data_IF_828537844905
#
_entry.id   IF_828537844905
#
_cell.length_a   1.000
_cell.length_b   1.000
_cell.length_c   1.000
_cell.angle_alpha   90.00
_cell.angle_beta   90.00
_cell.angle_gamma   90.00
#
_symmetry.space_group_name_H-M   'P 1'
#
loop_
_entity.id
_entity.type
_entity.pdbx_description
1 polymer ?
#
# COMPACT_ATOMS: atom_id res chain seq x y z
N UNK A 1 29.08 -18.53 -2.27
CA UNK A 1 27.67 -17.77 -2.28
C UNK A 1 28.00 -16.66 -3.10
N UNK A 2 28.68 -15.85 -3.10
CA UNK A 2 28.30 -14.59 -4.03
C UNK A 2 28.52 -14.69 -6.01
N UNK A 3 29.36 -15.79 -5.76
CA UNK A 3 29.55 -15.88 -7.77
C UNK A 3 28.00 -16.16 -8.12
N UNK A 4 27.34 -17.15 -7.50
CA UNK A 4 26.10 -17.88 -7.90
C UNK A 4 25.01 -16.45 -8.13
N UNK A 5 24.87 -15.46 -7.12
CA UNK A 5 24.29 -14.68 -6.91
C UNK A 5 24.47 -13.68 -8.04
N UNK A 6 25.34 -13.26 -8.04
CA UNK A 6 25.80 -12.46 -9.51
C UNK A 6 25.68 -13.03 -10.68
N UNK A 7 25.76 -14.07 -11.04
CA UNK A 7 25.55 -15.05 -12.14
C UNK A 7 24.06 -15.11 -12.20
N UNK A 8 23.01 -14.81 -11.33
CA UNK A 8 22.02 -14.88 -11.60
C UNK A 8 21.05 -13.58 -11.40
N UNK A 9 22.02 -12.92 -10.99
CA UNK A 9 21.68 -11.01 -11.42
C UNK A 9 22.21 -11.37 -12.68
N UNK A 10 23.43 -11.31 -13.09
CA UNK A 10 23.70 -11.28 -14.54
C UNK A 10 22.55 -11.44 -15.55
N UNK A 11 22.23 -13.43 -15.48
CA UNK A 11 21.27 -13.49 -16.35
C UNK A 11 19.76 -12.87 -15.93
N UNK A 12 19.58 -12.62 -15.05
CA UNK A 12 18.07 -11.93 -15.04
C UNK A 12 17.91 -10.69 -15.75
N UNK A 13 19.51 -9.74 -15.95
CA UNK A 13 19.24 -8.69 -16.89
C UNK A 13 19.79 -8.75 -17.98
N UNK A 14 19.50 -10.10 -18.50
CA UNK A 14 19.43 -10.53 -19.65
C UNK A 14 17.90 -10.89 -20.26
N UNK A 15 16.94 -11.19 -19.42
CA UNK A 15 16.04 -11.22 -19.27
C UNK A 15 14.67 -10.16 -20.18
N UNK A 16 13.58 -10.22 -21.08
CA UNK A 16 12.89 -9.03 -21.10
C UNK A 16 12.02 -8.12 -19.50
N UNK A 17 11.46 -7.33 -19.76
CA UNK A 17 11.24 -6.62 -18.85
C UNK A 17 9.93 -7.31 -17.86
N UNK A 18 9.04 -7.93 -18.51
CA UNK A 18 7.65 -9.32 -17.87
C UNK A 18 8.29 -10.17 -17.53
N UNK A 19 9.72 -10.62 -17.86
CA UNK A 19 10.06 -12.10 -17.44
C UNK A 19 11.00 -12.31 -15.87
N UNK A 20 11.85 -11.14 -15.86
CA UNK A 20 12.49 -10.28 -15.23
C UNK A 20 12.14 -10.15 -14.10
N UNK A 21 10.54 -9.27 -14.08
CA UNK A 21 9.31 -9.07 -13.48
C UNK A 21 8.86 -10.23 -12.42
N UNK A 22 8.32 -10.73 -13.49
CA UNK A 22 7.93 -12.29 -13.41
C UNK A 22 8.64 -13.08 -12.27
N UNK A 23 10.02 -12.96 -12.59
CA UNK A 23 10.88 -14.11 -11.26
C UNK A 23 11.18 -13.44 -9.92
N UNK A 24 11.49 -11.90 -10.47
CA UNK A 24 11.51 -11.32 -9.14
C UNK A 24 10.34 -11.16 -8.50
N UNK A 25 9.03 -11.27 -8.69
CA UNK A 25 8.16 -11.61 -8.03
C UNK A 25 7.57 -13.41 -7.29
N UNK A 26 8.41 -14.13 -8.09
CA UNK A 26 8.68 -15.21 -7.58
C UNK A 26 9.83 -16.07 -6.82
N UNK A 27 10.59 -15.03 -6.83
CA UNK A 27 11.82 -14.88 -5.60
C UNK A 27 11.15 -14.44 -4.81
N UNK A 28 10.47 -12.75 -4.67
CA UNK A 28 10.16 -12.20 -3.49
C UNK A 28 8.85 -13.04 -2.81
N UNK A 29 8.27 -13.77 -3.54
CA UNK A 29 6.96 -14.79 -3.11
C UNK A 29 7.67 -15.83 -2.18
N UNK A 30 9.19 -16.36 -2.70
CA UNK A 30 9.57 -17.21 -1.90
C UNK A 30 10.22 -16.86 -0.93
N UNK A 31 10.85 -15.16 -1.11
CA UNK A 31 11.63 -14.71 0.56
C UNK A 31 11.16 -14.27 1.02
N UNK A 32 9.76 -13.84 0.93
CA UNK A 32 8.78 -13.38 1.75
C UNK A 32 7.93 -14.07 3.17
N UNK A 33 7.91 -14.13 4.13
CA UNK A 33 7.06 -14.79 5.15
C UNK A 33 5.37 -14.27 4.50
N UNK A 34 4.86 -15.10 3.97
CA UNK A 34 3.50 -14.40 3.15
C UNK A 34 2.29 -14.72 4.66
N UNK A 35 3.00 -15.20 5.49
CA UNK A 35 2.52 -15.48 7.00
C UNK A 35 2.13 -14.32 7.91
N UNK A 36 3.30 -12.78 7.29
CA UNK A 36 3.51 -12.30 8.40
C UNK A 36 2.17 -11.11 8.70
N UNK A 37 2.15 -10.64 7.04
CA UNK A 37 1.22 -9.50 7.19
C UNK A 37 0.08 -10.30 7.16
N UNK A 38 -0.22 -11.49 6.78
CA UNK A 38 -1.59 -12.01 7.03
C UNK A 38 -1.84 -12.45 8.42
N UNK A 39 -0.82 -12.56 8.96
CA UNK A 39 -1.46 -12.90 10.67
C UNK A 39 -1.17 -11.63 11.43
N UNK A 40 -1.15 -10.91 10.78
CA UNK A 40 -1.08 -9.13 11.73
C UNK A 40 -2.67 -8.49 11.62
N UNK A 41 -2.79 -8.72 9.81
CA UNK A 41 -4.22 -7.81 9.61
C UNK A 41 -5.46 -8.13 10.13
N UNK A 42 -5.36 -9.64 9.98
CA UNK A 42 -6.82 -10.69 10.41
C UNK A 42 -6.59 -10.29 11.94
N UNK A 43 -6.04 -10.10 13.03
CA UNK A 43 -5.80 -9.63 14.44
C UNK A 43 -7.76 -9.08 14.48
N UNK A 44 -8.15 -9.27 15.45
CA UNK A 44 -9.13 -8.35 16.19
C UNK A 44 -9.00 -6.97 16.27
N UNK A 45 -7.88 -6.39 17.06
CA UNK A 45 -7.29 -5.33 17.27
C UNK A 45 -7.02 -4.55 15.87
N UNK A 46 -6.56 -5.29 14.98
CA UNK A 46 -6.06 -4.98 13.47
C UNK A 46 -7.33 -4.48 12.87
N UNK A 47 -8.50 -5.59 12.80
CA UNK A 47 -9.45 -5.65 12.57
C UNK A 47 -10.32 -3.65 12.75
N UNK A 48 -10.50 -3.99 14.16
CA UNK A 48 -11.11 -2.71 15.14
C UNK A 48 -10.11 -1.58 14.37
N UNK A 49 -9.22 -1.37 14.46
CA UNK A 49 -8.04 -0.34 13.89
C UNK A 49 -8.90 -0.04 12.43
N UNK A 50 -8.72 -0.76 11.82
CA UNK A 50 -9.13 -0.92 10.22
C UNK A 50 -10.39 0.15 9.86
N UNK A 51 -11.53 -0.62 10.38
CA UNK A 51 -12.70 0.06 10.89
C UNK A 51 -12.81 1.48 11.09
N UNK A 52 -11.90 1.93 12.20
CA UNK A 52 -11.93 3.27 12.62
C UNK A 52 -10.99 4.42 11.77
N UNK A 53 -10.08 3.77 11.40
CA UNK A 53 -9.28 4.46 10.68
C UNK A 53 -10.05 5.04 9.19
N UNK A 54 -10.30 3.95 8.78
CA UNK A 54 -11.55 3.92 7.25
C UNK A 54 -12.97 4.69 7.35
N UNK A 55 -13.15 4.89 8.67
CA UNK A 55 -14.54 5.40 8.79
C UNK A 55 -14.04 7.24 8.98
N UNK A 56 -12.94 7.14 9.64
CA UNK A 56 -12.15 8.76 9.63
C UNK A 56 -12.22 9.11 8.47
N UNK A 57 -11.71 8.45 7.45
CA UNK A 57 -10.75 8.84 6.26
C UNK A 57 -11.95 9.24 5.60
N UNK A 58 -13.29 8.36 5.38
CA UNK A 58 -14.30 8.52 4.76
C UNK A 58 -15.06 9.45 4.97
N UNK A 59 -15.23 10.07 6.38
CA UNK A 59 -15.55 11.40 6.86
C UNK A 59 -14.93 12.40 6.21
N UNK A 60 -13.46 12.55 6.24
CA UNK A 60 -13.06 13.63 5.68
C UNK A 60 -12.72 13.46 4.12
N UNK A 61 -12.59 12.53 3.45
CA UNK A 61 -13.41 12.29 2.13
C UNK A 61 -14.33 12.93 1.61
N UNK A 62 -15.66 12.59 2.08
CA UNK A 62 -16.75 13.53 2.42
C UNK A 62 -16.78 15.20 2.36
N UNK A 63 -16.17 15.83 3.84
CA UNK A 63 -15.73 16.38 3.56
C UNK A 63 -14.83 17.85 2.71
N UNK A 64 -14.43 16.60 1.55
CA UNK A 64 -13.29 17.38 0.79
C UNK A 64 -14.28 17.58 -0.48
N UNK A 65 -14.96 16.28 -0.60
CA UNK A 65 -15.42 16.24 -2.33
C UNK A 65 -16.90 17.63 -1.83
N UNK A 66 -17.09 17.56 -0.89
CA UNK A 66 -18.71 18.84 -0.75
C UNK A 66 -18.07 19.50 -0.91
N UNK A 67 -17.02 19.79 -0.21
CA UNK A 67 -16.19 21.47 -0.23
C UNK A 67 -15.68 21.45 -1.96
N UNK A 68 -15.10 21.07 -2.69
CA UNK A 68 -14.93 21.00 -4.27
C UNK A 68 -15.61 20.93 -5.31
N UNK A 69 -17.03 20.69 -4.64
CA UNK A 69 -18.60 20.69 -5.28
C UNK A 69 -18.92 21.69 -5.68
N UNK A 70 -18.71 22.31 -4.44
CA UNK A 70 -19.22 24.07 -4.15
C UNK A 70 -18.87 24.92 -4.65
N UNK A 71 -17.15 24.80 -4.53
CA UNK A 71 -16.50 26.03 -4.99
C UNK A 71 -16.03 26.14 -6.87
N UNK A 72 -16.66 24.55 -7.19
CA UNK A 72 -15.81 25.02 -8.74
C UNK A 72 -14.42 25.11 -9.23
N UNK A 73 -13.72 24.81 -7.69
CA UNK A 73 -12.34 24.73 -7.90
C UNK A 73 -11.39 23.16 -8.60
N UNK A 74 -10.96 23.44 -9.81
CA UNK A 74 -10.25 21.83 -10.16
C UNK A 74 -9.05 22.03 -9.04
N UNK A 75 -9.23 21.17 -7.98
CA UNK A 75 -8.11 20.82 -7.39
C UNK A 75 -7.60 19.66 -8.20
N UNK A 76 -6.16 19.40 -8.15
CA UNK A 76 -5.69 17.51 -8.54
C UNK A 76 -6.47 17.21 -7.41
N UNK A 77 -7.09 16.04 -8.25
CA UNK A 77 -8.11 15.39 -7.71
C UNK A 77 -7.07 13.57 -6.72
N UNK A 78 -5.98 14.24 -6.82
CA UNK A 78 -5.39 13.10 -6.05
C UNK A 78 -4.83 13.32 -4.66
N UNK A 79 -4.44 14.82 -4.02
CA UNK A 79 -4.29 15.29 -3.25
C UNK A 79 -5.03 14.84 -2.00
N UNK A 80 -6.25 15.15 -1.92
CA UNK A 80 -7.30 14.46 -1.00
C UNK A 80 -7.48 13.12 -0.97
N UNK A 81 -7.09 12.26 -2.23
CA UNK A 81 -7.29 11.04 -2.29
C UNK A 81 -6.12 10.42 -1.01
N UNK A 82 -5.20 11.07 -0.25
CA UNK A 82 -4.25 10.40 0.91
C UNK A 82 -4.66 11.69 1.80
N UNK A 83 -5.41 10.90 2.99
CA UNK A 83 -5.65 11.66 4.45
C UNK A 83 -4.20 11.79 4.78
N UNK A 84 -4.05 13.00 5.97
CA UNK A 84 -2.79 13.60 6.53
C UNK A 84 -2.48 12.65 7.21
N UNK A 85 -3.40 11.65 7.99
CA UNK A 85 -2.12 10.38 8.63
C UNK A 85 -1.22 9.72 7.78
N UNK A 86 -1.64 9.53 6.20
CA UNK A 86 -1.09 8.67 5.33
C UNK A 86 0.19 9.84 5.08
N UNK A 87 0.25 11.12 4.56
CA UNK A 87 1.13 12.05 5.01
C UNK A 87 2.16 12.28 5.88
N UNK A 88 1.80 11.78 7.15
CA UNK A 88 2.41 11.93 8.12
C UNK A 88 3.06 10.67 8.16
N UNK A 89 2.90 9.37 7.92
CA UNK A 89 3.46 8.26 8.53
C UNK A 89 4.31 8.01 7.10
N UNK A 90 3.82 9.03 5.79
CA UNK A 90 4.91 8.60 4.47
C UNK A 90 5.91 9.40 5.09
N UNK A 91 6.21 10.40 5.55
CA UNK A 91 7.23 11.66 6.40
C UNK A 91 8.11 11.10 6.92
N UNK A 92 7.59 10.03 7.91
CA UNK A 92 8.40 9.11 8.74
C UNK A 92 9.36 8.18 7.99
N UNK A 93 9.27 7.97 7.04
CA UNK A 93 9.17 6.73 6.05
C UNK A 93 11.07 7.54 5.48
N UNK A 94 12.18 6.31 5.86
CA UNK A 94 13.25 6.88 4.93
C UNK A 94 13.32 7.16 3.34
N UNK A 95 14.28 7.98 2.86
CA UNK A 95 14.09 8.22 1.51
C UNK A 95 13.85 6.99 0.63
N UNK A 96 14.80 6.27 0.65
CA UNK A 96 14.41 5.31 -0.33
C UNK A 96 13.06 3.91 -0.24
N UNK A 97 12.53 3.96 0.99
CA UNK A 97 11.16 3.72 0.84
C UNK A 97 10.33 4.53 0.19
N UNK A 98 10.07 6.21 1.14
CA UNK A 98 9.19 7.17 -0.10
C UNK A 98 9.35 6.95 -1.18
N UNK A 99 10.72 6.83 -2.39
CA UNK A 99 10.87 6.50 -3.61
C UNK A 99 10.23 5.10 -3.71
N UNK A 100 9.97 4.56 -3.05
CA UNK A 100 9.33 3.18 -3.42
C UNK A 100 8.10 3.41 -3.53
N UNK A 101 7.78 4.43 -2.61
CA UNK A 101 5.73 4.01 -1.90
C UNK A 101 5.26 4.76 -3.53
N UNK A 102 6.21 5.79 -3.93
CA UNK A 102 5.55 6.98 -4.94
C UNK A 102 5.63 5.82 -6.17
N UNK A 103 7.02 5.31 -6.25
CA UNK A 103 7.19 4.16 -7.56
C UNK A 103 5.51 3.18 -7.49
N UNK A 104 5.43 2.48 -6.40
CA UNK A 104 4.25 1.75 -6.78
C UNK A 104 3.16 2.11 -6.39
N UNK A 105 3.23 3.28 -5.90
CA UNK A 105 1.45 4.04 -6.27
C UNK A 105 1.33 4.40 -7.52
N UNK A 106 2.26 4.75 -8.07
CA UNK A 106 2.14 4.94 -10.27
C UNK A 106 1.51 3.96 -10.53
N UNK A 107 2.34 2.77 -10.25
CA UNK A 107 2.32 1.22 -10.53
C UNK A 107 0.77 0.95 -10.11
N UNK A 108 0.33 1.15 -9.14
CA UNK A 108 -1.14 0.95 -8.71
C UNK A 108 -1.93 1.40 -9.39
N UNK A 109 -1.89 2.73 -9.92
CA UNK A 109 -2.67 3.72 -10.43
C UNK A 109 -2.31 3.06 -12.08
N UNK A 110 -1.77 3.07 -13.04
CA UNK A 110 -1.55 2.23 -14.29
C UNK A 110 -2.11 0.72 -14.61
N UNK A 111 -1.85 -0.15 -13.21
CA UNK A 111 -2.30 -1.48 -13.04
C UNK A 111 -2.49 -1.94 -12.16
N UNK A 112 -3.44 -1.71 -11.14
CA UNK A 112 -3.79 -2.19 -9.61
C UNK A 112 -3.98 -3.88 -9.95
N UNK A 113 -3.74 -4.75 -11.11
CA UNK A 113 -4.10 -6.16 -11.13
C UNK A 113 -2.57 -6.67 -11.07
N UNK A 114 -1.72 -5.69 -10.89
CA UNK A 114 -0.09 -5.99 -11.02
C UNK A 114 0.03 -7.08 -9.97
N UNK A 115 0.68 -8.22 -9.94
CA UNK A 115 0.82 -9.25 -9.00
C UNK A 115 1.77 -8.57 -7.87
N UNK A 116 2.72 -7.68 -8.36
CA UNK A 116 3.46 -6.99 -7.37
C UNK A 116 3.05 -6.70 -6.37
N UNK A 117 1.77 -6.02 -5.95
CA UNK A 117 1.45 -4.87 -5.50
C UNK A 117 0.60 -5.74 -4.79
N UNK A 118 0.45 -7.34 -4.73
CA UNK A 118 -0.68 -8.56 -4.05
C UNK A 118 -1.95 -7.55 -3.61
N UNK A 119 -2.71 -6.10 -4.61
CA UNK A 119 -3.49 -5.71 -4.02
C UNK A 119 -5.03 -6.17 -3.70
N UNK A 120 -5.18 -5.91 -2.52
CA UNK A 120 -6.96 -7.08 -1.92
C UNK A 120 -7.19 -6.50 -1.16
N UNK A 121 -8.40 -6.92 -0.83
CA UNK A 121 -9.02 -6.54 0.41
C UNK A 121 -8.51 -7.43 2.14
N UNK A 122 -8.16 -6.52 3.27
CA UNK A 122 -8.11 -6.97 3.87
C UNK A 122 -8.35 -6.48 5.68
N UNK A 123 -10.08 -6.22 5.34
CA UNK A 123 -11.08 -5.76 6.44
C UNK A 123 -12.28 -7.25 5.84
N UNK A 124 -12.96 -7.76 6.81
CA UNK A 124 -13.46 -8.62 7.01
C UNK A 124 -15.12 -8.15 5.96
N UNK A 125 -15.49 -6.81 6.06
CA UNK A 125 -16.67 -6.56 5.73
C UNK A 125 -16.74 -5.33 4.76
N UNK A 126 -16.10 -4.38 5.16
CA UNK A 126 -15.47 -2.80 4.86
C UNK A 126 -14.85 -3.21 3.18
N UNK A 127 -14.67 -2.25 2.63
CA UNK A 127 -14.29 -2.09 1.50
C UNK A 127 -13.02 -1.19 1.29
N UNK A 128 -12.17 -2.11 2.07
CA UNK A 128 -10.39 -1.73 2.88
C UNK A 128 -9.44 -2.57 2.15
N UNK A 129 -8.68 -2.05 1.88
CA UNK A 129 -7.95 -2.36 0.89
C UNK A 129 -6.27 -2.06 1.07
N UNK A 130 -5.23 -3.09 0.93
CA UNK A 130 -4.01 -2.77 0.78
C UNK A 130 -2.67 -3.49 -0.26
N UNK A 131 -2.20 -2.61 -0.80
CA UNK A 131 -0.74 -3.42 -1.29
C UNK A 131 0.19 -3.05 -0.91
N UNK A 132 1.30 -3.68 -1.61
CA UNK A 132 2.77 -3.60 -1.07
C UNK A 132 3.87 -2.81 -1.26
N UNK A 133 4.58 -2.11 -0.57
CA UNK A 133 5.72 -1.20 -1.20
C UNK A 133 6.87 -1.78 -0.68
N UNK A 134 7.35 -2.86 -1.68
CA UNK A 134 8.71 -3.44 -1.27
C UNK A 134 8.13 -4.64 -0.38
N UNK A 135 9.33 -5.29 0.07
CA UNK A 135 8.54 -6.28 1.38
C UNK A 135 8.33 -5.98 2.25
N UNK A 136 8.64 -5.24 3.32
CA UNK A 136 8.18 -4.65 4.58
C UNK A 136 7.46 -3.83 4.81
N UNK A 137 6.90 -2.98 4.09
CA UNK A 137 5.97 -1.96 3.79
C UNK A 137 4.72 -2.22 2.92
N UNK A 138 3.55 -1.71 3.88
CA UNK A 138 2.40 -1.82 3.46
C UNK A 138 1.83 -0.39 2.87
N UNK A 139 1.00 -0.25 1.81
CA UNK A 139 0.08 0.75 2.18
C UNK A 139 -1.74 0.39 2.45
N UNK A 140 -2.36 1.48 2.72
CA UNK A 140 -3.88 1.02 3.27
C UNK A 140 -4.54 2.06 3.19
N UNK A 141 -5.78 1.51 2.53
CA UNK A 141 -6.44 2.73 2.06
C UNK A 141 -8.40 2.23 1.94
N UNK A 142 -9.23 2.65 1.55
CA UNK A 142 -10.43 2.71 1.25
C UNK A 142 -11.12 3.36 0.14
N UNK A 143 -11.92 1.88 -0.37
CA UNK A 143 -12.66 2.55 -1.67
C UNK A 143 -14.17 3.34 -1.10
N UNK A 144 -14.03 4.53 -1.79
CA UNK A 144 -15.08 5.49 -1.44
C UNK A 144 -16.28 5.38 -2.25
N UNK A 145 -17.30 5.64 -1.85
CA UNK A 145 -18.42 5.57 -2.68
C UNK A 145 -18.80 5.89 -3.84
N UNK A 146 -17.59 6.95 -4.17
CA UNK A 146 -17.65 7.13 -6.04
C UNK A 146 -16.21 6.41 -6.68
N UNK A 147 -16.14 4.92 -5.95
CA UNK A 147 -15.39 4.14 -7.17
C UNK A 147 -13.95 4.45 -6.39
N UNK A 148 -13.35 5.64 -6.33
CA UNK A 148 -12.05 6.13 -5.98
C UNK A 148 -11.56 5.65 -4.69
N UNK A 149 -9.83 5.59 -4.12
CA UNK A 149 -9.35 4.75 -3.13
C UNK A 149 -9.01 6.04 -1.89
N UNK A 150 -9.13 6.32 -1.29
CA UNK A 150 -8.68 6.87 -0.08
C UNK A 150 -7.53 7.04 0.73
N UNK A 151 -6.86 6.64 0.58
CA UNK A 151 -5.19 6.43 1.48
C UNK A 151 -5.31 6.91 2.79
N UNK A 152 -5.06 6.21 3.74
CA UNK A 152 -4.89 6.74 5.33
C UNK A 152 -3.57 5.80 6.11
N UNK A 153 -2.82 5.18 5.58
CA UNK A 153 -1.81 4.55 6.35
C UNK A 153 -0.42 3.66 5.47
N UNK A 154 0.32 4.29 5.43
CA UNK A 154 1.49 3.55 4.79
C UNK A 154 2.99 2.98 5.68
N UNK A 155 3.49 2.27 6.33
CA UNK A 155 4.29 1.92 7.10
C UNK A 155 5.00 0.69 7.13
N UNK A 156 5.87 0.13 8.32
CA UNK A 156 6.47 -0.83 7.68
C UNK A 156 5.67 -2.06 9.12
N UNK A 157 5.64 -3.58 8.79
CA UNK A 157 4.78 -4.27 9.40
C UNK A 157 4.74 -4.15 11.23
N UNK A 158 6.41 -3.60 11.75
CA UNK A 158 6.19 -3.16 13.20
C UNK A 158 5.77 -2.05 13.69
N UNK A 159 5.39 -1.08 12.41
CA UNK A 159 5.25 -0.01 12.92
C UNK A 159 3.44 -0.17 13.18
N UNK A 160 2.77 -0.86 11.85
CA UNK A 160 1.93 -1.27 12.34
C UNK A 160 1.41 -2.02 13.54
N UNK A 161 1.79 -2.57 13.90
CA UNK A 161 2.13 -3.75 14.83
C UNK A 161 1.73 -2.75 16.03
N UNK A 162 2.75 -1.82 16.65
CA UNK A 162 2.92 -0.73 17.21
C UNK A 162 1.37 0.29 17.52
N UNK A 163 0.98 0.41 16.05
CA UNK A 163 0.10 1.33 15.86
C UNK A 163 -1.56 0.45 16.03
N UNK A 164 -1.67 -1.03 16.41
CA UNK A 164 -2.79 -1.65 16.81
C UNK A 164 -2.77 -2.32 18.15
N UNK A 165 -1.57 -2.06 18.81
CA UNK A 165 -1.04 -2.47 19.94
C UNK A 165 -1.55 -3.53 20.22
N UNK A 166 -0.67 -4.68 19.23
CA UNK A 166 -0.44 -6.15 19.66
C UNK A 166 1.38 -6.13 20.08
N UNK A 167 1.79 -5.47 20.57
CA UNK A 167 2.70 -5.73 21.08
C UNK A 167 3.04 -6.40 22.09
#
# INVERSE_FOLDING_TARGET
MSDIVDQAIQALMTLPTEERDRIAYELIERLEDKNEWDGIVWTPKSQAWLEKASAKTLKTYEKQASRLSYHLISLPSEEYLREDSYWKAYEDLPQPTRALAEKTYKLWKEDPAHSSLRFRQVHESLPVFSFRVGMKHRTIGIKTPDDKMAWFWVGSFDQYQELVGDK
#
